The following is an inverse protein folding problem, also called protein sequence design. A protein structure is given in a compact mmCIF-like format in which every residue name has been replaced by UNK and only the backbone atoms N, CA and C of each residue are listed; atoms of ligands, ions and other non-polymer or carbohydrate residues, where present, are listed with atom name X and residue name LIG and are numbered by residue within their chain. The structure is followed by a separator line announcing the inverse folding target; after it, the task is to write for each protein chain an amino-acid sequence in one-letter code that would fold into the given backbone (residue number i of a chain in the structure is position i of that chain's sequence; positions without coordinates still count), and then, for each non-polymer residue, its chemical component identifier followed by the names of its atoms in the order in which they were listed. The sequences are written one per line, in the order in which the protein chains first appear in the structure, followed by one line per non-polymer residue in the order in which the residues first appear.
data_IF_620286196818
#
_entry.id   IF_620286196818
#
_cell.length_a   1.000
_cell.length_b   1.000
_cell.length_c   1.000
_cell.angle_alpha   90.00
_cell.angle_beta   90.00
_cell.angle_gamma   90.00
#
_symmetry.space_group_name_H-M   'P 1'
#
loop_
_entity.id
_entity.type
_entity.pdbx_description
1 polymer ?
#
# COMPACT_ATOMS: atom_id res chain seq x y z
N UNK A 1 14.94 -30.57 -12.87
CA UNK A 1 15.05 -30.27 -14.29
C UNK A 1 16.07 -29.64 -14.84
N UNK A 2 16.73 -30.03 -15.71
CA UNK A 2 18.18 -29.60 -16.50
C UNK A 2 17.98 -28.14 -17.28
N UNK A 3 18.40 -27.33 -16.69
CA UNK A 3 18.13 -26.25 -18.15
C UNK A 3 18.70 -25.87 -19.22
N UNK A 4 19.91 -26.91 -19.26
CA UNK A 4 21.08 -26.79 -20.54
C UNK A 4 20.28 -27.91 -21.56
N UNK A 5 19.16 -28.01 -21.16
CA UNK A 5 18.49 -29.62 -22.43
C UNK A 5 17.20 -28.56 -23.23
N UNK A 6 17.10 -27.27 -22.89
CA UNK A 6 16.01 -26.42 -23.85
C UNK A 6 16.62 -26.16 -24.58
N UNK A 7 16.24 -26.64 -26.45
CA UNK A 7 16.00 -26.44 -27.60
C UNK A 7 15.89 -25.07 -27.96
N UNK A 8 14.80 -24.35 -27.14
CA UNK A 8 14.37 -22.76 -27.93
C UNK A 8 15.41 -22.21 -27.77
N UNK A 9 15.06 -21.51 -29.22
CA UNK A 9 16.05 -20.51 -29.72
C UNK A 9 15.13 -19.08 -29.39
N UNK A 10 15.86 -18.22 -28.72
CA UNK A 10 15.19 -16.72 -28.48
C UNK A 10 14.84 -16.31 -30.05
N UNK A 11 13.74 -15.65 -30.44
CA UNK A 11 13.40 -15.03 -31.70
C UNK A 11 13.23 -13.59 -31.60
N UNK A 12 13.35 -12.61 -30.36
CA UNK A 12 12.69 -11.64 -29.83
C UNK A 12 13.31 -11.73 -28.87
N UNK A 13 14.00 -10.12 -28.70
CA UNK A 13 14.27 -9.49 -27.71
C UNK A 13 13.88 -8.35 -27.21
N UNK A 14 12.53 -8.17 -26.16
CA UNK A 14 11.63 -7.36 -25.00
C UNK A 14 12.73 -6.75 -24.61
N UNK A 15 12.47 -5.21 -24.85
CA UNK A 15 13.40 -4.32 -24.33
C UNK A 15 12.46 -3.26 -23.26
N UNK A 16 12.21 -3.12 -22.11
CA UNK A 16 11.50 -1.88 -21.57
C UNK A 16 11.54 -0.64 -22.03
N UNK A 17 10.62 0.24 -22.68
CA UNK A 17 10.81 1.06 -23.24
C UNK A 17 9.85 2.22 -22.49
N UNK A 18 8.98 1.85 -21.80
CA UNK A 18 8.61 2.95 -20.29
C UNK A 18 7.77 2.44 -19.35
N UNK A 19 7.19 3.38 -18.79
CA UNK A 19 6.24 2.65 -17.98
C UNK A 19 5.09 3.84 -17.42
N UNK A 20 3.89 3.60 -16.60
CA UNK A 20 3.13 4.30 -16.27
C UNK A 20 2.34 3.91 -14.31
N UNK A 21 2.27 4.66 -13.47
CA UNK A 21 1.68 4.87 -12.71
C UNK A 21 0.98 5.46 -11.25
N UNK A 22 0.07 4.91 -10.87
CA UNK A 22 -0.67 6.39 -10.33
C UNK A 22 -0.46 5.99 -8.25
N UNK A 23 -0.91 7.35 -7.99
CA UNK A 23 -0.89 7.03 -6.40
C UNK A 23 -2.03 7.24 -6.47
N UNK A 24 -2.89 6.14 -5.33
CA UNK A 24 -4.24 5.74 -4.69
C UNK A 24 -4.48 6.01 -3.68
N UNK A 25 -4.91 6.81 -2.79
CA UNK A 25 -5.40 7.26 -1.61
C UNK A 25 -6.09 6.26 -0.81
N UNK A 26 -6.34 6.62 0.39
CA UNK A 26 -7.47 5.54 1.18
C UNK A 26 -9.05 6.14 0.87
N UNK A 27 -8.99 6.89 -0.21
CA UNK A 27 -10.88 7.54 -0.44
C UNK A 27 -10.86 6.95 -2.04
N UNK A 28 -9.92 6.13 -2.52
CA UNK A 28 -9.79 5.43 -3.54
C UNK A 28 -9.87 6.79 -5.11
N UNK A 29 -9.45 7.63 -4.75
CA UNK A 29 -8.72 9.28 -5.26
C UNK A 29 -7.55 8.71 -5.85
N UNK A 30 -6.66 9.33 -7.01
CA UNK A 30 -5.58 9.36 -7.41
C UNK A 30 -5.00 10.80 -6.52
N UNK A 31 -4.18 10.90 -5.81
CA UNK A 31 -3.46 11.58 -4.59
C UNK A 31 -2.68 13.06 -5.63
N UNK A 32 -2.15 12.50 -7.13
CA UNK A 32 -1.81 13.08 -7.91
C UNK A 32 -1.43 12.61 -9.39
N UNK A 33 -1.50 13.22 -10.59
CA UNK A 33 -1.36 13.08 -11.59
C UNK A 33 -0.31 11.43 -12.22
N UNK A 34 -0.73 10.96 -13.28
CA UNK A 34 0.08 9.50 -13.59
C UNK A 34 1.55 10.05 -13.35
N UNK A 35 2.16 9.07 -13.11
CA UNK A 35 3.85 9.35 -13.45
C UNK A 35 3.96 8.42 -14.51
N UNK A 36 4.21 8.93 -16.21
CA UNK A 36 4.45 8.61 -17.37
C UNK A 36 6.09 8.86 -17.49
N UNK A 37 6.75 7.65 -17.83
CA UNK A 37 8.12 7.59 -18.82
C UNK A 37 8.06 7.02 -19.65
N UNK A 38 9.20 7.66 -20.79
CA UNK A 38 9.15 6.62 -22.13
C UNK A 38 10.77 7.22 -22.39
N UNK A 39 11.38 5.61 -22.47
CA UNK A 39 12.95 6.07 -22.51
C UNK A 39 13.76 4.75 -22.71
N UNK A 40 14.35 4.35 -23.08
CA UNK A 40 15.38 3.23 -23.10
C UNK A 40 15.97 2.75 -21.96
N UNK A 41 16.07 3.22 -20.62
CA UNK A 41 16.71 3.73 -19.15
C UNK A 41 15.45 3.39 -18.83
N UNK A 42 13.71 2.67 -18.77
CA UNK A 42 12.81 2.44 -18.69
C UNK A 42 12.65 1.99 -17.09
N UNK A 43 13.59 0.94 -17.13
CA UNK A 43 13.52 -0.17 -16.12
C UNK A 43 14.52 0.77 -14.98
N UNK A 44 15.67 1.30 -14.95
CA UNK A 44 16.39 1.78 -13.94
C UNK A 44 15.72 3.38 -13.38
N UNK A 45 14.78 4.01 -14.25
CA UNK A 45 14.18 4.93 -13.82
C UNK A 45 12.86 4.85 -13.34
N UNK A 46 12.54 3.55 -13.17
CA UNK A 46 11.25 2.64 -12.65
C UNK A 46 11.56 2.05 -11.21
N UNK A 47 12.71 1.85 -10.82
CA UNK A 47 13.13 1.55 -9.92
C UNK A 47 13.65 2.71 -8.91
N UNK A 48 13.96 3.85 -9.11
CA UNK A 48 14.73 4.91 -8.41
C UNK A 48 13.43 5.21 -8.44
N UNK A 49 12.48 5.68 -9.15
CA UNK A 49 10.94 6.17 -9.01
C UNK A 49 10.10 5.57 -7.93
N UNK A 50 10.36 4.09 -7.72
CA UNK A 50 9.51 3.37 -7.08
C UNK A 50 10.25 3.34 -5.27
N UNK A 51 11.65 3.80 -5.54
CA UNK A 51 12.54 4.38 -4.17
C UNK A 51 11.61 5.20 -3.36
N UNK A 52 11.99 6.45 -4.27
CA UNK A 52 11.40 7.81 -4.19
C UNK A 52 10.04 7.90 -3.52
N UNK A 53 9.58 7.04 -3.90
CA UNK A 53 8.01 6.38 -3.57
C UNK A 53 7.88 6.10 -2.61
N UNK A 54 8.18 5.18 -1.91
CA UNK A 54 7.98 4.25 -0.92
C UNK A 54 8.80 5.39 -0.06
N UNK A 55 9.69 6.34 0.02
CA UNK A 55 10.34 7.45 1.06
C UNK A 55 9.23 8.06 1.17
N UNK A 56 8.61 8.59 0.18
CA UNK A 56 7.41 9.75 0.59
C UNK A 56 5.97 9.01 1.01
N UNK A 57 6.00 8.10 0.76
CA UNK A 57 4.42 7.44 1.24
C UNK A 57 4.74 7.05 2.64
N UNK A 58 6.16 6.77 3.13
CA UNK A 58 6.37 5.67 4.56
C UNK A 58 6.94 6.75 5.64
N UNK A 59 6.83 8.43 5.19
CA UNK A 59 7.01 9.41 5.74
C UNK A 59 5.92 10.07 6.07
N UNK A 60 4.59 9.91 4.95
CA UNK A 60 3.54 10.47 5.33
C UNK A 60 2.47 9.44 6.28
N UNK A 61 2.98 8.19 6.53
CA UNK A 61 2.25 6.69 7.27
C UNK A 61 2.36 7.30 8.38
N UNK A 62 4.06 7.42 8.62
CA UNK A 62 4.27 7.57 10.30
C UNK A 62 4.21 9.09 10.30
N UNK A 63 3.74 9.71 9.70
CA UNK A 63 3.03 11.41 10.09
C UNK A 63 2.03 11.33 11.30
N UNK A 64 2.54 11.15 12.48
CA UNK A 64 1.56 10.92 13.37
C UNK A 64 0.41 11.92 13.59
N UNK A 65 -0.89 11.66 12.54
CA UNK A 65 -1.98 12.89 13.27
C UNK A 65 -2.40 12.87 14.33
N UNK A 66 -2.77 13.75 14.93
CA UNK A 66 -4.37 13.66 16.03
C UNK A 66 -5.46 12.94 15.89
N UNK A 67 -5.72 11.91 16.34
CA UNK A 67 -7.18 11.44 16.44
C UNK A 67 -8.12 11.98 16.10
N UNK A 68 -8.89 12.42 15.07
CA UNK A 68 -10.11 12.75 15.46
C UNK A 68 -11.11 11.88 15.47
N UNK A 69 -11.69 12.16 17.19
CA UNK A 69 -12.67 11.44 17.35
C UNK A 69 -13.89 11.92 17.25
N UNK A 70 -14.66 12.10 16.27
CA UNK A 70 -16.78 13.19 16.91
C UNK A 70 -17.40 11.91 18.26
N UNK A 71 -18.22 12.84 18.47
CA UNK A 71 -18.92 12.44 19.16
C UNK A 71 -20.19 11.59 18.68
N UNK A 72 -20.30 11.09 17.10
CA UNK A 72 -20.87 10.13 16.95
C UNK A 72 -19.59 8.85 17.03
N UNK A 73 -18.57 9.28 16.92
CA UNK A 73 -17.40 7.93 16.79
C UNK A 73 -17.47 7.47 18.08
N UNK A 74 -17.19 8.22 19.06
CA UNK A 74 -17.92 7.67 20.73
C UNK A 74 -18.67 6.98 20.96
N UNK A 75 -19.77 7.71 20.30
CA UNK A 75 -21.23 7.03 20.69
C UNK A 75 -21.35 5.54 20.11
N UNK A 76 -20.41 5.67 19.17
CA UNK A 76 -20.63 4.40 17.92
C UNK A 76 -19.77 3.45 18.73
N UNK A 77 -18.60 3.51 19.35
CA UNK A 77 -17.54 2.55 20.09
C UNK A 77 -18.24 2.56 21.05
N UNK A 78 -18.70 3.07 22.16
CA UNK A 78 -19.80 2.89 23.73
C UNK A 78 -20.63 1.67 23.27
N UNK A 79 -21.21 1.59 21.85
CA UNK A 79 -22.42 1.13 21.95
C UNK A 79 -22.21 -0.21 21.07
N UNK A 80 -21.20 -0.50 21.28
CA UNK A 80 -20.28 -1.61 20.28
C UNK A 80 -20.20 -3.26 21.71
N UNK A 81 -20.70 -3.83 21.61
CA UNK A 81 -20.98 -5.22 22.09
C UNK A 81 -19.94 -6.47 22.11
N UNK A 82 -19.76 -6.42 20.84
CA UNK A 82 -19.03 -7.14 20.01
C UNK A 82 -17.79 -6.29 19.37
N UNK A 83 -16.64 -7.07 19.43
CA UNK A 83 -15.03 -6.77 18.53
C UNK A 83 -15.47 -6.27 17.07
N UNK A 84 -15.58 -5.19 16.22
CA UNK A 84 -15.29 -4.96 15.14
C UNK A 84 -13.85 -5.68 14.36
N UNK A 85 -13.06 -6.27 14.97
CA UNK A 85 -12.37 -6.59 14.58
C UNK A 85 -12.04 -8.36 14.14
N UNK A 86 -12.29 -9.15 15.19
CA UNK A 86 -12.81 -10.39 15.72
C UNK A 86 -14.04 -10.73 15.65
N UNK A 87 -14.88 -10.16 16.55
CA UNK A 87 -15.94 -10.57 16.22
C UNK A 87 -16.22 -10.93 17.70
N UNK A 88 -16.05 -11.42 18.84
CA UNK A 88 -16.15 -11.66 19.75
C UNK A 88 -16.66 -10.63 21.04
N UNK A 89 -17.47 -10.91 21.59
CA UNK A 89 -18.00 -9.97 22.78
C UNK A 89 -16.55 -9.23 23.44
N UNK A 90 -16.87 -8.04 23.76
CA UNK A 90 -16.08 -7.34 24.75
C UNK A 90 -16.44 -7.77 26.05
N UNK A 91 -15.44 -8.51 26.82
CA UNK A 91 -15.71 -8.97 28.11
C UNK A 91 -15.35 -7.69 29.50
N UNK A 92 -16.07 -6.31 28.95
CA UNK A 92 -16.21 -5.29 30.29
C UNK A 92 -14.71 -4.23 30.04
N UNK A 93 -13.63 -5.11 29.57
CA UNK A 93 -12.42 -4.06 29.24
C UNK A 93 -12.53 -3.83 28.08
N UNK A 94 -13.05 -2.38 28.00
CA UNK A 94 -13.21 -1.54 27.07
C UNK A 94 -12.04 -0.52 26.83
N UNK A 95 -10.96 -0.89 27.64
CA UNK A 95 -9.86 -0.28 27.43
C UNK A 95 -8.61 -1.31 26.91
N UNK A 96 -8.30 -1.42 25.67
CA UNK A 96 -6.87 -1.78 25.27
C UNK A 96 -6.04 -1.82 26.21
N UNK A 97 -5.38 -3.07 26.92
CA UNK A 97 -4.31 -3.26 28.11
C UNK A 97 -4.56 -5.12 27.66
N UNK A 98 -3.23 -5.64 26.80
CA UNK A 98 -2.50 -6.88 27.22
C UNK A 98 -3.71 -7.75 26.31
N UNK A 99 -2.50 -7.86 25.18
CA UNK A 99 -2.26 -9.22 24.43
C UNK A 99 -1.05 -9.92 25.35
N UNK A 100 -1.61 -10.99 26.02
CA UNK A 100 -0.83 -12.09 26.16
C UNK A 100 -0.31 -12.62 25.62
#
# INVERSE_FOLDING_TARGET
MNPKISSTQPITRHVPCGFAYVFVGPNGRMVRPPTVYLGEDAVDNFLKNLIEEANWILRKIFEVKPMVSTEEDKNNFQAIMNCTICEPPLNGDRSGTTIT
#
